data_IF_208050161213
#
_entry.id   IF_208050161213
#
_cell.length_a   1.000
_cell.length_b   1.000
_cell.length_c   1.000
_cell.angle_alpha   90.00
_cell.angle_beta   90.00
_cell.angle_gamma   90.00
#
_symmetry.space_group_name_H-M   'P 1'
#
loop_
_entity.id
_entity.type
_entity.pdbx_description
1 polymer ?
#
# COMPACT_ATOMS: atom_id res chain seq x y z
N UNK A 1 11.28 16.05 -17.30
CA UNK A 1 10.64 15.18 -17.08
C UNK A 1 9.50 15.02 -18.49
N UNK A 2 9.35 14.22 -19.12
CA UNK A 2 8.19 13.98 -20.24
C UNK A 2 6.05 14.13 -19.74
N UNK A 3 5.87 14.95 -20.71
CA UNK A 3 4.56 15.22 -20.58
C UNK A 3 3.45 13.63 -20.21
N UNK A 4 4.09 13.05 -20.79
CA UNK A 4 3.41 11.33 -20.37
C UNK A 4 3.87 11.29 -18.78
N UNK A 5 4.92 11.26 -18.57
CA UNK A 5 5.39 10.69 -17.21
C UNK A 5 4.77 11.29 -15.99
N UNK A 6 4.46 12.97 -16.27
CA UNK A 6 4.03 13.34 -15.40
C UNK A 6 2.39 13.38 -15.26
N UNK A 7 1.39 13.01 -16.45
CA UNK A 7 0.04 12.22 -16.43
C UNK A 7 0.06 11.01 -15.79
N UNK A 8 1.40 10.40 -15.99
CA UNK A 8 1.13 9.30 -15.37
C UNK A 8 1.71 9.12 -13.70
N UNK A 9 2.26 10.06 -13.05
CA UNK A 9 2.52 10.01 -11.37
C UNK A 9 1.69 10.55 -10.94
N UNK A 10 0.74 11.68 -12.02
CA UNK A 10 -0.47 12.13 -11.11
C UNK A 10 -1.88 11.48 -10.80
N UNK A 11 -2.16 10.26 -11.97
CA UNK A 11 -2.41 8.85 -11.95
C UNK A 11 -2.32 8.40 -10.95
N UNK A 12 -1.17 7.97 -10.36
CA UNK A 12 -0.59 7.63 -9.35
C UNK A 12 -0.77 7.52 -8.03
N UNK A 13 -0.50 9.26 -7.88
CA UNK A 13 -0.92 9.98 -6.62
C UNK A 13 -2.44 10.39 -6.42
N UNK A 14 -3.41 9.90 -7.34
CA UNK A 14 -4.89 10.03 -7.88
C UNK A 14 -5.38 9.05 -6.75
N UNK A 15 -4.71 7.90 -7.50
CA UNK A 15 -4.73 6.34 -6.83
C UNK A 15 -4.20 6.23 -5.35
N UNK A 16 -3.20 6.64 -5.28
CA UNK A 16 -2.67 7.02 -3.52
C UNK A 16 -3.87 8.02 -3.06
N UNK A 17 -4.16 8.63 -3.01
CA UNK A 17 -5.26 9.34 -2.46
C UNK A 17 -6.68 8.71 -2.20
N UNK A 18 -7.37 8.19 -3.30
CA UNK A 18 -8.29 7.80 -3.20
C UNK A 18 -8.53 6.14 -2.66
N UNK A 19 -7.01 5.79 -2.11
CA UNK A 19 -6.88 4.40 -1.44
C UNK A 19 -7.60 4.75 0.07
N UNK A 20 -8.22 4.28 1.15
CA UNK A 20 -8.75 4.35 2.61
C UNK A 20 -7.18 3.84 3.27
N UNK A 21 -7.51 4.04 4.33
CA UNK A 21 -7.04 3.63 5.24
C UNK A 21 -7.56 1.97 5.86
N UNK A 22 -6.71 1.29 5.79
CA UNK A 22 -7.56 0.12 6.25
C UNK A 22 -7.96 -0.63 7.65
N UNK A 23 -8.13 0.72 8.33
CA UNK A 23 -9.26 0.46 9.76
C UNK A 23 -9.28 2.51 10.14
N UNK A 24 -10.30 2.54 10.91
CA UNK A 24 -10.61 3.74 11.73
C UNK A 24 -9.68 3.85 13.04
N UNK A 25 -9.27 4.63 13.35
CA UNK A 25 -8.99 5.04 14.63
C UNK A 25 -7.39 4.66 14.83
N UNK A 26 -7.69 3.58 16.56
CA UNK A 26 -6.95 2.68 16.87
C UNK A 26 -7.36 1.44 17.05
N UNK A 27 -8.46 0.39 16.10
CA UNK A 27 -9.19 -0.57 16.60
C UNK A 27 -8.37 -1.75 16.26
N UNK A 28 -7.28 -1.43 15.49
CA UNK A 28 -6.39 -2.75 15.29
C UNK A 28 -5.43 -2.44 16.62
N UNK A 29 -4.62 -3.18 16.82
CA UNK A 29 -3.68 -3.43 17.99
C UNK A 29 -3.27 -2.27 18.70
N UNK A 30 -4.08 -1.25 18.62
CA UNK A 30 -3.98 -0.36 19.62
C UNK A 30 -3.16 0.99 18.72
N UNK A 31 -2.84 0.56 17.31
CA UNK A 31 -2.10 1.56 16.85
C UNK A 31 -2.37 2.50 15.74
N UNK A 32 -2.67 3.74 16.37
CA UNK A 32 -3.38 4.82 16.05
C UNK A 32 -2.73 5.25 14.50
N UNK A 33 -4.30 5.25 13.19
CA UNK A 33 -4.29 5.92 12.21
C UNK A 33 -4.18 7.12 12.03
N UNK A 34 -2.95 7.67 11.06
CA UNK A 34 -2.75 8.93 11.12
C UNK A 34 -3.57 9.53 9.83
N UNK A 35 -4.58 10.74 10.30
CA UNK A 35 -5.81 11.41 9.88
C UNK A 35 -4.89 12.41 9.23
N UNK A 36 -5.36 12.51 7.75
CA UNK A 36 -5.20 13.90 7.21
C UNK A 36 -6.49 14.00 6.02
N UNK A 37 -6.98 15.34 6.07
CA UNK A 37 -7.57 15.90 4.89
C UNK A 37 -7.23 15.26 3.33
N UNK A 38 -7.97 14.64 2.62
CA UNK A 38 -7.84 14.53 1.10
C UNK A 38 -8.27 15.53 0.64
N UNK A 39 -6.72 16.00 -0.05
CA UNK A 39 -6.83 17.48 -1.00
C UNK A 39 -6.46 17.09 -2.27
N UNK A 40 -7.30 16.49 -3.36
CA UNK A 40 -6.69 16.38 -4.39
C UNK A 40 -6.06 17.73 -5.26
N UNK A 41 -4.94 17.82 -5.55
CA UNK A 41 -4.01 19.06 -6.13
C UNK A 41 -2.81 18.00 -7.13
N UNK A 42 -2.36 19.20 -8.05
CA UNK A 42 -1.56 18.66 -9.36
C UNK A 42 -0.40 18.49 -8.69
N UNK A 43 -0.06 17.20 -8.45
CA UNK A 43 1.41 16.65 -7.71
C UNK A 43 2.61 17.25 -8.81
N UNK A 44 3.74 18.22 -8.44
CA UNK A 44 4.91 18.53 -8.79
C UNK A 44 6.04 17.92 -8.20
N UNK A 45 6.41 16.80 -8.12
CA UNK A 45 7.24 16.23 -7.84
C UNK A 45 8.57 15.13 -9.05
N UNK A 46 9.41 15.39 -8.75
CA UNK A 46 10.43 14.16 -9.60
C UNK A 46 10.38 13.15 -9.27
N UNK A 47 9.81 12.36 -9.84
CA UNK A 47 9.69 10.69 -9.13
C UNK A 47 11.37 9.56 -9.92
N UNK A 48 12.34 8.97 -9.63
CA UNK A 48 13.18 8.30 -10.33
C UNK A 48 12.14 6.89 -10.72
N UNK A 49 11.74 6.74 -11.43
CA UNK A 49 11.14 5.29 -12.36
C UNK A 49 11.78 4.19 -11.57
N UNK A 50 13.30 3.99 -10.80
CA UNK A 50 13.70 3.01 -10.61
C UNK A 50 13.25 2.38 -9.02
N UNK A 51 12.56 3.52 -8.08
CA UNK A 51 12.51 3.00 -6.84
C UNK A 51 10.99 2.42 -6.73
N UNK A 52 11.27 1.45 -6.16
CA UNK A 52 10.05 0.24 -5.28
C UNK A 52 8.98 1.21 -5.03
N UNK A 53 8.23 0.59 -4.85
CA UNK A 53 6.39 1.10 -4.93
C UNK A 53 6.14 2.20 -3.36
N UNK A 54 6.66 1.09 -2.38
CA UNK A 54 6.91 2.14 -1.06
C UNK A 54 7.67 3.19 -1.07
N UNK A 55 9.03 3.19 -1.44
CA UNK A 55 9.37 4.27 -1.53
C UNK A 55 8.83 5.35 -2.46
N UNK A 56 8.07 4.98 -3.01
CA UNK A 56 7.49 5.79 -4.42
C UNK A 56 5.94 6.50 -3.22
N UNK A 57 5.09 5.67 -3.05
CA UNK A 57 4.28 5.97 -1.12
C UNK A 57 5.12 7.02 -0.18
N UNK A 58 5.59 6.95 -0.20
CA UNK A 58 6.54 7.90 0.94
C UNK A 58 6.72 9.06 -0.07
N UNK A 59 7.50 9.42 -1.03
CA UNK A 59 7.15 10.40 -1.70
C UNK A 59 5.50 11.16 -1.97
N UNK A 60 4.67 10.12 -2.03
CA UNK A 60 3.31 10.76 -2.43
C UNK A 60 2.85 11.41 -0.71
N UNK A 61 3.31 10.69 0.08
CA UNK A 61 3.22 10.63 1.67
C UNK A 61 3.82 12.60 1.89
N UNK A 62 4.90 12.48 1.42
CA UNK A 62 5.88 13.94 1.58
C UNK A 62 5.11 14.97 1.21
N UNK A 63 4.83 14.50 -0.05
CA UNK A 63 4.00 15.90 -0.80
C UNK A 63 2.85 16.09 -0.27
N UNK A 64 1.88 15.20 -0.08
CA UNK A 64 0.64 15.96 0.78
C UNK A 64 0.54 16.08 2.04
N UNK A 65 1.66 15.96 3.13
CA UNK A 65 1.92 16.67 4.67
C UNK A 65 2.12 17.72 4.07
N UNK A 66 3.01 18.25 3.17
CA UNK A 66 3.49 19.22 3.01
C UNK A 66 2.49 20.30 2.51
N UNK A 67 1.48 20.07 2.09
CA UNK A 67 0.66 20.72 1.71
C UNK A 67 -0.38 21.15 2.46
N UNK A 68 -0.49 20.85 4.13
CA UNK A 68 -1.50 20.90 5.02
C UNK A 68 -0.92 21.92 6.19
N UNK A 69 -1.11 23.24 6.34
CA UNK A 69 -1.42 24.52 7.25
C UNK A 69 -1.47 23.40 8.70
N UNK A 70 0.25 23.87 9.62
CA UNK A 70 -0.03 23.26 10.59
C UNK A 70 0.65 21.92 10.64
N UNK A 71 0.92 21.03 9.85
CA UNK A 71 2.14 20.11 9.20
C UNK A 71 3.34 20.59 9.09
N UNK A 72 4.82 20.12 9.45
CA UNK A 72 5.77 20.57 9.37
C UNK A 72 6.69 19.02 9.51
N UNK A 73 7.27 18.59 7.91
CA UNK A 73 8.24 17.21 7.98
C UNK A 73 9.28 17.71 8.89
N UNK A 74 9.60 16.96 10.05
CA UNK A 74 11.40 17.34 10.57
C UNK A 74 12.21 16.85 9.95
N UNK A 75 12.00 14.87 9.79
CA UNK A 75 13.09 14.57 9.05
C UNK A 75 12.30 13.48 8.56
N UNK A 76 12.36 12.45 7.41
CA UNK A 76 12.36 11.52 6.54
C UNK A 76 13.14 10.35 6.13
N UNK A 77 13.06 9.17 6.54
CA UNK A 77 13.60 7.97 6.02
C UNK A 77 14.98 7.79 6.58
N UNK A 78 14.71 8.16 7.89
CA UNK A 78 16.16 8.13 8.78
C UNK A 78 16.58 6.57 9.19
N UNK A 79 17.75 6.43 8.44
CA UNK A 79 18.24 4.76 9.09
C UNK A 79 18.84 5.06 10.91
N UNK A 80 18.31 4.33 11.68
CA UNK A 80 18.73 4.75 12.90
C UNK A 80 19.98 3.02 12.87
N UNK A 81 21.24 3.24 12.99
CA UNK A 81 22.77 2.53 13.15
C UNK A 81 23.28 2.04 14.78
N UNK A 82 23.32 1.06 14.61
CA UNK A 82 24.38 1.09 15.69
C UNK A 82 25.59 0.22 15.27
N UNK A 83 26.69 1.07 15.25
CA UNK A 83 27.96 0.74 14.51
C UNK A 83 28.09 0.68 13.26
N UNK A 84 28.19 -0.38 12.46
CA UNK A 84 27.74 -0.75 10.79
C UNK A 84 26.54 -1.48 10.69
N UNK A 85 25.78 -1.83 11.57
CA UNK A 85 24.83 -2.67 11.87
C UNK A 85 23.63 -1.44 11.89
N UNK A 86 22.43 -1.54 10.73
CA UNK A 86 21.14 -0.76 10.71
C UNK A 86 20.24 -1.68 11.32
N UNK A 87 19.97 -0.97 12.50
CA UNK A 87 18.35 -1.62 13.41
C UNK A 87 17.55 -1.33 12.72
N UNK A 88 17.08 -0.06 11.76
CA UNK A 88 15.71 -0.09 11.55
C UNK A 88 16.02 1.21 11.04
N UNK A 89 14.48 2.00 10.20
CA UNK A 89 14.45 3.04 9.43
C UNK A 89 13.06 3.82 10.18
N UNK A 90 13.12 5.33 10.38
CA UNK A 90 11.76 5.91 10.64
C UNK A 90 11.78 6.30 9.82
N UNK A 91 10.27 5.83 8.71
CA UNK A 91 9.75 6.70 7.51
C UNK A 91 9.78 8.08 7.98
N UNK A 92 9.14 8.97 9.05
CA UNK A 92 8.84 10.11 9.12
C UNK A 92 8.97 10.88 10.16
N UNK A 93 9.18 11.52 10.93
CA UNK A 93 9.14 12.71 12.20
C UNK A 93 8.45 14.05 11.40
N UNK A 94 6.93 14.16 11.82
CA UNK A 94 6.53 15.56 11.52
C UNK A 94 6.04 16.32 13.12
N UNK A 95 5.97 17.38 12.96
CA UNK A 95 5.00 18.43 13.57
C UNK A 95 3.58 17.95 13.29
N UNK A 96 3.18 18.13 14.38
CA UNK A 96 1.22 18.43 13.90
C UNK A 96 0.94 19.08 14.62
N UNK A 97 0.86 20.58 14.44
CA UNK A 97 -0.14 21.42 15.41
C UNK A 97 0.92 21.58 16.68
N UNK A 98 1.88 21.95 16.29
CA UNK A 98 3.13 21.57 17.45
C UNK A 98 3.47 20.11 17.93
N UNK A 99 2.64 19.41 17.99
CA UNK A 99 2.70 17.92 18.54
C UNK A 99 3.96 17.03 17.57
N UNK A 100 4.91 16.37 18.19
CA UNK A 100 5.57 15.75 17.38
C UNK A 100 5.09 14.53 17.35
N UNK A 101 5.31 14.11 15.92
CA UNK A 101 4.65 12.43 15.50
C UNK A 101 5.82 11.85 15.19
N UNK A 102 5.98 10.26 15.30
CA UNK A 102 5.94 9.14 14.51
C UNK A 102 5.62 9.00 13.60
N UNK A 103 5.69 8.74 12.44
CA UNK A 103 4.91 8.57 11.45
C UNK A 103 5.33 7.47 10.90
N UNK A 104 5.03 5.90 10.64
CA UNK A 104 5.05 4.89 10.29
C UNK A 104 4.24 4.84 9.06
N UNK A 105 4.84 4.57 7.85
CA UNK A 105 4.02 5.10 6.09
C UNK A 105 3.86 3.79 5.56
N UNK A 106 2.94 2.73 5.53
CA UNK A 106 2.36 1.55 5.42
C UNK A 106 1.24 1.37 3.68
N UNK A 107 1.89 0.71 2.50
CA UNK A 107 0.95 0.34 1.52
C UNK A 107 1.28 -0.82 0.87
N UNK A 108 -0.23 -1.42 1.17
CA UNK A 108 0.17 -2.81 1.06
C UNK A 108 -1.24 -3.43 0.58
N UNK A 109 -1.13 -4.43 -0.32
CA UNK A 109 -1.91 -5.14 -1.10
C UNK A 109 -2.21 -6.95 -0.40
N UNK A 110 -3.74 -7.09 0.12
CA UNK A 110 -3.78 -8.25 0.41
C UNK A 110 -5.18 -9.53 -0.12
N UNK A 111 -4.95 -10.26 -0.41
CA UNK A 111 -5.71 -11.44 -0.69
C UNK A 111 -6.54 -12.09 1.01
N UNK A 112 -7.86 -11.90 0.47
CA UNK A 112 -8.46 -12.42 1.75
C UNK A 112 -8.60 -14.05 1.31
N UNK A 113 -8.20 -14.98 2.26
CA UNK A 113 -8.57 -16.61 2.65
C UNK A 113 -8.98 -17.15 3.75
N UNK A 114 -10.20 -17.76 3.95
CA UNK A 114 -10.60 -18.47 5.12
C UNK A 114 -9.98 -19.08 5.53
N UNK A 115 -9.26 -19.80 4.28
CA UNK A 115 -8.37 -21.40 5.19
C UNK A 115 -7.09 -21.10 5.67
N UNK A 116 -6.91 -19.53 5.92
CA UNK A 116 -5.42 -19.10 7.04
C UNK A 116 -6.40 -18.41 8.06
N UNK A 117 -5.63 -18.76 9.17
CA UNK A 117 -5.88 -18.74 10.40
C UNK A 117 -7.43 -18.29 10.92
N UNK A 118 -8.00 -17.71 12.03
CA UNK A 118 -9.67 -17.77 12.24
C UNK A 118 -9.66 -16.44 12.77
N UNK A 119 -9.41 -15.82 12.58
CA UNK A 119 -9.61 -14.18 12.73
C UNK A 119 -9.55 -13.51 11.42
N UNK A 120 -10.60 -12.32 11.41
CA UNK A 120 -10.19 -11.17 10.01
C UNK A 120 -9.41 -11.10 9.78
N UNK A 121 -8.27 -10.72 10.26
CA UNK A 121 -7.13 -10.10 10.19
C UNK A 121 -6.09 -11.18 10.12
N UNK A 122 -6.20 -12.63 10.08
CA UNK A 122 -5.50 -13.58 10.08
C UNK A 122 -5.68 -14.06 8.19
N UNK A 123 -7.05 -13.90 7.77
CA UNK A 123 -7.47 -14.55 6.56
C UNK A 123 -6.87 -13.41 5.42
N UNK A 124 -6.08 -12.21 5.97
CA UNK A 124 -5.59 -10.93 4.97
C UNK A 124 -3.66 -11.68 4.32
N UNK A 125 -3.55 -12.05 3.70
CA UNK A 125 -1.95 -12.47 3.28
C UNK A 125 -1.92 -12.04 2.04
N UNK A 126 -0.67 -11.73 1.59
CA UNK A 126 0.21 -11.42 1.03
C UNK A 126 -0.41 -12.03 -0.61
N UNK A 127 -0.15 -11.37 -1.83
CA UNK A 127 -0.35 -12.36 -3.33
C UNK A 127 0.06 -13.42 -3.42
N UNK A 128 0.92 -13.22 -3.06
CA UNK A 128 2.40 -14.45 -3.11
C UNK A 128 2.69 -15.20 -1.80
N UNK A 129 1.58 -15.16 -0.99
CA UNK A 129 1.47 -15.88 0.08
C UNK A 129 3.12 -16.29 0.64
N UNK A 130 3.81 -14.53 0.79
CA UNK A 130 5.08 -14.29 1.34
C UNK A 130 5.14 -13.52 2.58
N UNK A 131 4.02 -12.82 2.86
CA UNK A 131 3.74 -12.22 3.95
C UNK A 131 1.96 -11.82 4.14
N UNK A 132 1.93 -11.33 5.30
CA UNK A 132 0.41 -11.56 5.80
C UNK A 132 0.10 -9.92 6.74
N UNK A 133 -1.43 -9.92 7.10
CA UNK A 133 -1.45 -8.98 7.39
C UNK A 133 -0.92 -9.24 8.84
N UNK A 134 -1.60 -10.09 9.76
CA UNK A 134 -0.77 -9.85 11.01
C UNK A 134 0.86 -10.10 11.34
N UNK A 135 1.53 -10.58 10.36
CA UNK A 135 2.92 -10.50 10.60
C UNK A 135 3.48 -8.93 10.39
N UNK A 136 2.45 -8.19 9.29
CA UNK A 136 3.11 -6.57 8.80
C UNK A 136 2.38 -6.04 10.58
N UNK A 137 1.38 -6.49 11.05
CA UNK A 137 1.22 -5.68 12.29
C UNK A 137 2.04 -6.20 13.68
N UNK A 138 2.46 -7.53 13.92
CA UNK A 138 3.42 -7.50 14.27
C UNK A 138 4.38 -7.16 14.62
N UNK A 139 5.07 -6.91 13.08
CA UNK A 139 6.30 -6.07 13.11
C UNK A 139 6.30 -4.51 13.47
N UNK A 140 4.92 -3.68 13.15
CA UNK A 140 4.65 -2.71 13.63
C UNK A 140 4.89 -2.55 15.02
N UNK A 141 3.89 -3.17 15.83
CA UNK A 141 4.17 -3.18 16.91
C UNK A 141 4.97 -3.48 17.82
N UNK A 142 6.15 -4.59 17.55
CA UNK A 142 6.94 -4.93 18.21
C UNK A 142 8.15 -4.79 17.91
N UNK A 143 8.51 -4.05 16.33
CA UNK A 143 9.91 -3.84 16.33
C UNK A 143 10.04 -1.97 15.32
N UNK A 144 8.61 -1.92 14.49
CA UNK A 144 9.07 -0.44 13.69
C UNK A 144 8.81 0.63 14.82
N UNK A 145 7.73 0.39 15.64
CA UNK A 145 7.19 1.61 16.50
C UNK A 145 8.46 1.82 17.53
N UNK A 146 8.61 1.10 18.27
CA UNK A 146 9.22 0.62 19.65
C UNK A 146 11.03 1.23 19.47
N UNK A 147 11.28 1.52 17.60
CA UNK A 147 12.64 1.58 17.70
C UNK A 147 12.92 2.96 18.14
N UNK A 148 11.53 3.56 18.14
CA UNK A 148 11.65 4.83 18.69
C UNK A 148 12.15 5.12 20.24
N UNK A 149 12.53 4.38 20.78
CA UNK A 149 12.83 4.25 21.94
C UNK A 149 14.34 3.74 22.06
N UNK A 150 14.73 3.03 21.10
CA UNK A 150 15.88 2.67 21.12
C UNK A 150 17.49 4.35 21.42
N UNK A 151 17.94 3.94 22.26
CA UNK A 151 19.29 4.21 22.60
C UNK A 151 19.64 5.48 21.47
N UNK A 152 20.04 4.34 20.38
CA UNK A 152 20.40 5.14 18.96
C UNK A 152 19.86 6.27 18.68
N UNK A 153 17.98 5.67 19.00
CA UNK A 153 17.42 6.80 18.18
C UNK A 153 16.70 7.65 18.90
N UNK A 154 16.94 7.63 20.03
CA UNK A 154 16.85 8.87 21.57
C UNK A 154 18.43 9.62 21.30
N UNK A 155 19.33 9.01 20.74
CA UNK A 155 20.57 9.80 20.69
C UNK A 155 20.40 10.73 18.98
N UNK A 156 20.15 10.13 18.09
CA UNK A 156 19.40 10.99 17.32
C UNK A 156 18.40 11.86 17.30
N UNK A 157 16.94 11.43 18.53
CA UNK A 157 16.49 12.30 18.46
C UNK A 157 17.00 13.61 19.39
N UNK A 158 18.07 13.66 20.36
CA UNK A 158 18.87 14.81 20.82
C UNK A 158 19.21 15.58 19.94
N UNK A 159 19.59 15.16 18.50
CA UNK A 159 20.44 16.14 17.84
C UNK A 159 19.49 17.19 17.04
N UNK A 160 18.15 16.62 16.70
CA UNK A 160 17.38 17.75 16.56
C UNK A 160 16.10 17.86 17.64
N UNK A 161 16.60 17.95 18.61
CA UNK A 161 16.10 18.74 20.13
C UNK A 161 14.64 18.18 20.04
N UNK A 162 14.40 16.94 19.72
CA UNK A 162 13.26 16.35 20.35
C UNK A 162 13.47 15.17 21.37
N UNK A 163 12.54 14.63 22.12
CA UNK A 163 12.78 13.48 23.91
C UNK A 163 11.51 12.26 22.58
N UNK A 164 11.74 11.30 22.44
CA UNK A 164 11.02 10.01 22.50
C UNK A 164 9.48 10.32 23.27
N UNK A 165 9.57 10.13 24.48
CA UNK A 165 8.69 10.72 25.29
C UNK A 165 7.20 11.50 25.01
N UNK A 166 8.00 12.45 24.07
CA UNK A 166 6.89 13.47 23.59
C UNK A 166 6.98 13.14 21.90
N UNK A 167 6.80 12.32 21.84
CA UNK A 167 6.75 12.04 20.21
C UNK A 167 5.18 11.06 20.33
N UNK A 168 4.34 11.44 19.79
CA UNK A 168 3.04 10.55 19.22
C UNK A 168 4.05 9.69 18.09
N UNK A 169 3.03 8.52 18.77
CA UNK A 169 3.62 7.25 17.12
C UNK A 169 2.07 7.10 16.46
N UNK A 170 2.30 6.85 14.97
CA UNK A 170 0.79 6.76 14.46
C UNK A 170 1.53 6.19 13.37
N UNK A 171 0.32 5.67 12.77
CA UNK A 171 0.85 4.74 11.07
C UNK A 171 -0.59 5.37 10.09
N UNK A 172 0.35 5.62 9.18
CA UNK A 172 -0.54 5.57 7.72
C UNK A 172 -0.75 4.86 6.87
N UNK A 173 -1.87 3.65 7.42
CA UNK A 173 -1.62 2.54 6.71
C UNK A 173 -2.79 2.52 5.62
N UNK A 174 -3.02 2.05 4.63
CA UNK A 174 -3.47 2.31 3.68
C UNK A 174 -3.68 0.61 2.98
N UNK A 175 -4.48 0.33 2.72
CA UNK A 175 -4.35 -0.56 1.78
C UNK A 175 -5.73 -1.34 0.61
N UNK A 176 -5.27 -1.92 -0.36
CA UNK A 176 -6.40 -2.52 -0.87
C UNK A 176 -6.40 -3.71 -0.91
N UNK A 177 -7.39 -4.83 -0.32
CA UNK A 177 -8.25 -5.85 -0.24
C UNK A 177 -8.84 -6.46 -1.49
N UNK A 178 -8.51 -7.75 -1.70
CA UNK A 178 -9.12 -8.42 -2.65
C UNK A 178 -9.93 -9.65 -2.12
N UNK A 179 -11.00 -10.03 -2.30
CA UNK A 179 -11.88 -11.58 -2.20
C UNK A 179 -11.80 -12.42 -3.36
N UNK A 180 -11.92 -13.43 -2.71
CA UNK A 180 -12.42 -14.29 -3.66
C UNK A 180 -13.55 -13.98 -4.77
N UNK A 181 -13.29 -14.47 -5.94
CA UNK A 181 -14.17 -14.82 -7.14
C UNK A 181 -15.92 -14.96 -6.67
N UNK A 182 -15.60 -16.24 -6.24
CA UNK A 182 -17.14 -17.19 -5.85
C UNK A 182 -17.63 -16.56 -4.30
N UNK A 183 -16.62 -15.69 -3.72
CA UNK A 183 -17.06 -15.17 -2.47
C UNK A 183 -16.72 -13.66 -1.93
N UNK A 184 -17.72 -13.16 -3.07
CA UNK A 184 -17.07 -11.68 -3.15
C UNK A 184 -18.19 -10.86 -1.74
N UNK A 185 -18.88 -11.17 -0.92
CA UNK A 185 -19.80 -10.71 0.03
C UNK A 185 -19.36 -10.81 1.32
N UNK A 186 -17.78 -10.67 1.51
CA UNK A 186 -17.38 -10.95 2.61
C UNK A 186 -17.68 -9.25 3.21
N UNK A 187 -18.06 -9.93 4.64
CA UNK A 187 -18.12 -8.28 5.13
C UNK A 187 -17.37 -8.06 6.72
N UNK A 188 -16.49 -7.24 6.44
CA UNK A 188 -15.13 -6.53 7.56
C UNK A 188 -16.05 -6.36 8.77
N UNK A 189 -15.88 -6.24 9.64
CA UNK A 189 -16.45 -5.77 11.13
C UNK A 189 -14.66 -5.34 11.58
N UNK A 190 -13.76 -5.53 11.42
CA UNK A 190 -12.73 -4.68 11.73
C UNK A 190 -11.62 -3.35 11.19
N UNK A 191 -11.82 -4.15 9.41
CA UNK A 191 -11.31 -4.00 8.79
C UNK A 191 -11.65 -2.38 7.67
N UNK A 192 -11.70 -1.55 7.19
CA UNK A 192 -12.32 -1.01 6.45
C UNK A 192 -12.62 -1.53 5.24
N UNK A 193 -14.56 -1.63 5.04
CA UNK A 193 -14.98 -2.53 3.98
C UNK A 193 -14.62 -1.78 2.74
N UNK A 194 -14.00 -0.20 2.52
CA UNK A 194 -14.04 0.48 1.24
C UNK A 194 -12.87 -0.09 1.23
N UNK A 195 -12.40 -1.08 1.21
CA UNK A 195 -10.52 -1.22 1.14
C UNK A 195 -10.46 -1.98 0.09
N UNK A 196 -11.70 -2.85 0.04
CA UNK A 196 -12.50 -3.91 -1.04
C UNK A 196 -12.53 -3.25 -2.45
N UNK A 197 -10.95 -3.68 -2.97
CA UNK A 197 -11.18 -3.38 -4.75
C UNK A 197 -11.26 -3.72 -5.83
N UNK A 198 -11.60 -5.15 -5.60
CA UNK A 198 -11.34 -6.57 -6.23
C UNK A 198 -11.77 -7.54 -5.88
N UNK A 199 -11.28 -8.65 -6.91
CA UNK A 199 -11.32 -9.98 -6.49
C UNK A 199 -10.09 -10.68 -6.99
N UNK A 200 -9.55 -12.22 -6.92
CA UNK A 200 -9.16 -13.12 -7.13
C UNK A 200 -9.18 -14.05 -7.71
N UNK A 201 -8.62 -14.91 -8.81
CA UNK A 201 -8.77 -15.80 -9.56
C UNK A 201 -7.72 -16.71 -9.77
N UNK A 202 -7.93 -18.11 -9.94
CA UNK A 202 -6.19 -18.82 -10.14
C UNK A 202 -6.64 -19.40 -11.77
N UNK A 203 -5.19 -19.86 -12.33
CA UNK A 203 -5.37 -19.98 -13.83
C UNK A 203 -6.59 -20.69 -14.31
N UNK A 204 -7.32 -21.64 -13.65
CA UNK A 204 -8.48 -22.62 -14.12
C UNK A 204 -9.79 -21.66 -13.92
N UNK A 205 -9.89 -20.59 -13.37
CA UNK A 205 -10.84 -19.94 -13.21
C UNK A 205 -11.07 -18.56 -14.14
N UNK A 206 -9.88 -18.62 -14.57
CA UNK A 206 -9.66 -17.70 -15.88
C UNK A 206 -10.32 -18.05 -16.90
N UNK A 207 -10.57 -19.62 -17.27
CA UNK A 207 -11.17 -19.74 -18.42
C UNK A 207 -12.68 -19.42 -18.17
N UNK A 208 -13.37 -19.25 -17.43
CA UNK A 208 -14.72 -18.19 -17.39
C UNK A 208 -14.58 -16.73 -18.20
N UNK A 209 -13.71 -16.34 -18.43
CA UNK A 209 -13.40 -14.38 -18.48
C UNK A 209 -12.88 -14.45 -20.08
N UNK A 210 -13.35 -15.54 -20.94
CA UNK A 210 -12.97 -15.71 -22.57
C UNK A 210 -13.09 -14.34 -23.32
N UNK A 211 -14.21 -14.23 -22.67
CA UNK A 211 -15.01 -12.67 -23.58
C UNK A 211 -14.54 -11.32 -23.09
N UNK A 212 -13.56 -12.01 -22.15
CA UNK A 212 -12.85 -10.16 -21.38
C UNK A 212 -11.61 -9.56 -21.72
N UNK A 213 -11.41 -8.42 -21.76
CA UNK A 213 -10.26 -8.04 -22.09
C UNK A 213 -9.22 -7.71 -20.81
N UNK A 214 -7.58 -7.55 -20.52
CA UNK A 214 -6.98 -7.58 -19.70
C UNK A 214 -6.02 -6.46 -19.85
N UNK A 215 -5.61 -6.26 -19.01
CA UNK A 215 -4.09 -5.46 -18.80
C UNK A 215 -3.44 -5.52 -17.83
N UNK A 216 -2.09 -5.99 -17.93
CA UNK A 216 -1.16 -6.09 -16.79
C UNK A 216 -0.33 -5.40 -16.43
N UNK A 217 -1.11 -4.19 -15.67
CA UNK A 217 0.24 -2.65 -15.26
C UNK A 217 1.63 -3.56 -14.38
N UNK A 218 2.26 -2.01 -14.53
CA UNK A 218 3.48 -2.88 -13.71
C UNK A 218 3.47 -2.43 -12.57
N UNK A 219 4.18 -2.56 -11.88
CA UNK A 219 3.63 -2.54 -10.06
C UNK A 219 3.96 -1.31 -9.37
N UNK A 220 4.36 0.03 -10.12
CA UNK A 220 3.54 1.09 -9.74
C UNK A 220 2.30 1.20 -9.97
N UNK A 221 1.86 1.16 -10.45
CA UNK A 221 0.55 1.19 -11.00
C UNK A 221 -1.00 0.65 -10.97
N UNK A 222 -0.35 -0.21 -9.98
CA UNK A 222 -1.37 -1.30 -9.07
C UNK A 222 -2.09 -0.54 -8.28
N UNK A 223 -1.93 1.00 -7.74
CA UNK A 223 -2.22 1.93 -6.93
C UNK A 223 -3.15 2.69 -8.23
N UNK A 224 -3.14 2.66 -9.22
CA UNK A 224 -4.30 3.87 -10.14
C UNK A 224 -5.10 2.94 -10.63
N UNK A 225 -5.98 3.76 -10.42
CA UNK A 225 -8.03 3.21 -11.21
C UNK A 225 -7.74 3.07 -12.52
N UNK A 226 -8.39 1.59 -12.85
CA UNK A 226 -8.46 1.14 -14.03
C UNK A 226 -9.43 1.82 -14.50
N UNK A 227 -8.25 2.24 -16.29
CA UNK A 227 -9.10 3.09 -16.99
C UNK A 227 -8.78 2.52 -18.61
N UNK A 228 -9.57 3.11 -19.43
CA UNK A 228 -10.09 2.82 -20.87
C UNK A 228 -8.60 2.71 -21.87
N UNK A 229 -7.80 3.63 -21.32
CA UNK A 229 -6.90 4.29 -22.64
C UNK A 229 -5.42 3.01 -22.05
N UNK A 230 -5.63 2.00 -22.01
CA UNK A 230 -4.31 1.04 -22.40
C UNK A 230 -4.38 0.20 -22.94
N UNK A 231 -3.52 -0.38 -23.62
CA UNK A 231 -3.40 -1.44 -24.64
C UNK A 231 -3.89 -2.65 -24.24
N UNK A 232 -5.30 -2.97 -24.31
CA UNK A 232 -6.36 -4.38 -23.85
C UNK A 232 -5.59 -5.61 -24.68
N UNK A 233 -5.31 -6.64 -23.95
CA UNK A 233 -5.22 -8.08 -24.23
C UNK A 233 -6.43 -8.45 -24.23
N UNK A 234 -6.59 -8.97 -25.33
CA UNK A 234 -7.82 -10.21 -25.47
C UNK A 234 -7.20 -11.92 -24.19
N UNK A 235 -8.20 -12.27 -24.28
CA UNK A 235 -8.27 -13.46 -23.53
C UNK A 235 -6.54 -14.47 -23.67
N UNK A 236 -6.72 -14.55 -25.08
CA UNK A 236 -5.13 -15.80 -25.23
C UNK A 236 -4.07 -15.20 -25.04
N UNK A 237 -3.77 -13.73 -25.80
CA UNK A 237 -2.68 -12.89 -25.17
C UNK A 237 -2.88 -12.67 -24.36
N UNK A 238 -3.54 -12.36 -23.22
CA UNK A 238 -3.16 -12.71 -21.41
C UNK A 238 -2.70 -13.78 -21.21
N UNK A 239 -3.52 -15.07 -22.01
CA UNK A 239 -3.06 -16.29 -21.23
C UNK A 239 -1.53 -16.62 -21.48
N UNK A 240 -1.02 -16.09 -22.86
CA UNK A 240 0.03 -16.62 -22.69
C UNK A 240 0.96 -15.80 -22.25
N UNK A 241 0.59 -14.07 -21.80
CA UNK A 241 1.72 -13.79 -21.11
C UNK A 241 1.38 -13.61 -19.97
N UNK A 242 0.46 -14.43 -19.35
CA UNK A 242 0.55 -14.84 -17.82
C UNK A 242 0.84 -16.09 -17.41
N UNK A 243 1.64 -16.43 -18.43
CA UNK A 243 2.65 -18.68 -17.90
C UNK A 243 3.59 -18.18 -17.26
N UNK A 244 4.57 -17.03 -17.68
CA UNK A 244 5.79 -16.26 -17.14
C UNK A 244 5.42 -15.87 -15.30
N UNK A 245 4.63 -15.99 -15.37
CA UNK A 245 4.15 -15.27 -14.03
C UNK A 245 4.00 -16.73 -13.26
N UNK A 246 3.07 -17.52 -13.00
CA UNK A 246 2.78 -18.82 -13.17
C UNK A 246 4.23 -19.62 -12.93
N UNK A 247 4.91 -19.77 -13.53
CA UNK A 247 6.65 -20.31 -14.07
C UNK A 247 7.55 -20.00 -12.45
N UNK A 248 6.96 -18.71 -12.21
CA UNK A 248 8.04 -17.97 -11.27
C UNK A 248 6.96 -18.00 -10.27
N UNK A 249 5.73 -18.25 -10.11
CA UNK A 249 4.97 -18.68 -8.79
C UNK A 249 5.15 -16.86 -8.57
N UNK A 250 4.40 -16.74 -9.66
CA UNK A 250 4.20 -14.56 -8.77
C UNK A 250 2.99 -14.48 -9.56
N UNK A 251 2.06 -13.66 -8.28
CA UNK A 251 0.36 -13.54 -8.53
C UNK A 251 0.50 -12.01 -8.98
N UNK A 252 0.44 -11.50 -10.58
CA UNK A 252 0.05 -9.89 -10.78
C UNK A 252 -1.46 -9.68 -10.43
N UNK A 253 -1.13 -8.50 -10.97
CA UNK A 253 -2.67 -7.38 -10.18
C UNK A 253 -2.87 -7.26 -11.85
N UNK A 254 -4.11 -7.31 -12.33
CA UNK A 254 -4.25 -6.77 -13.86
C UNK A 254 -5.63 -6.84 -13.46
N UNK A 255 -5.72 -5.54 -14.38
CA UNK A 255 -7.49 -5.12 -14.40
C UNK A 255 -8.06 -5.85 -15.75
N UNK A 256 -9.27 -5.95 -15.91
CA UNK A 256 -10.27 -6.73 -16.10
C UNK A 256 -11.03 -5.77 -17.12
N UNK A 257 -11.53 -6.12 -18.31
CA UNK A 257 -12.31 -4.81 -18.83
C UNK A 257 -13.83 -6.06 -19.13
N UNK A 258 -14.50 -5.95 -18.70
CA UNK A 258 -15.95 -7.37 -18.89
C UNK A 258 -16.50 -6.61 -19.60
N UNK A 259 -17.66 -7.71 -20.34
CA UNK A 259 -18.34 -7.11 -21.46
C UNK A 259 -19.29 -6.28 -21.35
N UNK A 260 -19.84 -5.82 -20.29
CA UNK A 260 -20.15 -4.59 -20.06
C UNK A 260 -20.06 -3.25 -19.94
N UNK A 261 -18.51 -3.17 -20.06
CA UNK A 261 -17.41 -2.45 -20.25
C UNK A 261 -16.88 -1.95 -18.80
N UNK A 262 -17.44 -2.10 -17.42
CA UNK A 262 -17.08 -2.19 -16.37
C UNK A 262 -15.37 -2.68 -16.30
N UNK A 263 -14.96 -1.72 -15.28
CA UNK A 263 -13.13 -2.12 -15.26
C UNK A 263 -13.05 -2.63 -13.76
N UNK A 264 -12.53 -3.62 -13.44
CA UNK A 264 -11.84 -4.11 -12.23
C UNK A 264 -10.57 -4.23 -11.94
N UNK A 265 -10.25 -4.48 -10.42
CA UNK A 265 -9.04 -4.97 -10.77
C UNK A 265 -8.80 -6.61 -9.98
N UNK A 266 -8.23 -7.53 -10.69
CA UNK A 266 -7.51 -8.68 -10.13
C UNK A 266 -6.97 -9.19 -10.03
N UNK A 267 -6.24 -10.04 -8.71
CA UNK A 267 -5.27 -11.12 -8.69
C UNK A 267 -5.32 -12.38 -9.62
N UNK A 268 -4.44 -12.22 -10.87
CA UNK A 268 -4.04 -13.73 -10.93
C UNK A 268 -3.29 -14.76 -10.15
N UNK A 269 -3.65 -15.67 -9.61
CA UNK A 269 -2.94 -15.92 -8.40
C UNK A 269 -2.10 -17.46 -8.96
N UNK A 270 -1.15 -17.62 -8.74
CA UNK A 270 -0.58 -18.95 -9.35
C UNK A 270 -0.50 -20.29 -8.28
N UNK A 271 -1.51 -19.53 -7.29
CA UNK A 271 -1.87 -21.51 -5.97
C UNK A 271 -3.53 -21.59 -6.15
#
# INVERSE_FOLDING_TARGET
>A
MTHQKTKDIQKRYDGFLQTPCLWSDSIVYDLKQFEIELKSTKIDIDLNDKMRLGKYIERFVSFQLAQEKGISIVCENIQIQREKITLGELDCILLKEETPIHLEIIYKFYLYDASVGTSEIDHFIGPNRKDSLVEKLNKLKDKQLPLLYSDECVSYLKTINLKASKIEQQVYFKGQLFVPYFDTDIQLSILNQDCVVGFYINKNELTQFKDCAFFIPNKKDWIVLPHKNVNWLNFNEFNQATEAYFQRKSSPLCWMKKQNGELVKIFLVWW
#
